data_IF_626378161734
#
_entry.id   IF_626378161734
#
_cell.length_a   1.000
_cell.length_b   1.000
_cell.length_c   1.000
_cell.angle_alpha   90.00
_cell.angle_beta   90.00
_cell.angle_gamma   90.00
#
_symmetry.space_group_name_H-M   'P 1'
#
loop_
_entity.id
_entity.type
_entity.pdbx_description
1 polymer ?
#
# COMPACT_ATOMS: atom_id res chain seq x y z
N UNK A 1 62.29 12.91 38.25
CA UNK A 1 61.44 13.68 37.25
C UNK A 1 61.13 12.42 36.62
N UNK A 2 61.97 11.36 35.67
CA UNK A 2 61.42 10.49 35.02
C UNK A 2 60.26 9.62 35.56
N UNK A 3 60.45 9.18 36.89
CA UNK A 3 59.50 8.31 37.70
C UNK A 3 58.05 8.85 38.03
N UNK A 4 58.30 10.15 38.18
CA UNK A 4 56.96 10.46 38.72
C UNK A 4 55.83 10.23 37.26
N UNK A 5 56.81 11.22 36.25
CA UNK A 5 55.96 10.90 35.29
C UNK A 5 55.86 9.50 34.49
N UNK A 6 56.27 8.51 34.58
CA UNK A 6 56.02 7.16 34.32
C UNK A 6 54.40 6.52 35.32
N UNK A 7 54.77 7.24 36.14
CA UNK A 7 53.51 6.75 37.29
C UNK A 7 52.13 7.28 37.20
N UNK A 8 52.36 8.78 36.85
CA UNK A 8 51.11 9.76 36.12
C UNK A 8 50.77 9.04 34.45
N UNK A 9 51.46 8.75 33.74
CA UNK A 9 50.99 8.05 32.39
C UNK A 9 50.42 6.69 32.76
N UNK A 10 50.64 6.00 33.64
CA UNK A 10 50.34 4.40 34.37
C UNK A 10 48.84 4.83 34.98
N UNK A 11 48.49 5.62 35.41
CA UNK A 11 47.79 6.24 36.07
C UNK A 11 46.48 6.54 35.12
N UNK A 12 47.07 7.61 34.63
CA UNK A 12 45.61 7.94 33.37
C UNK A 12 45.59 6.81 32.68
N UNK A 13 46.50 6.13 32.19
CA UNK A 13 46.09 4.79 31.05
C UNK A 13 45.24 3.66 31.79
N UNK A 14 45.12 3.73 33.09
CA UNK A 14 44.37 2.68 33.94
C UNK A 14 42.98 3.15 34.20
N UNK A 15 42.84 4.97 34.41
CA UNK A 15 41.72 5.68 34.44
C UNK A 15 41.12 5.45 32.89
N UNK A 16 41.55 5.28 31.89
CA UNK A 16 40.93 5.42 30.39
C UNK A 16 41.03 4.45 30.16
N UNK A 17 41.26 3.40 30.25
CA UNK A 17 40.87 1.78 30.32
C UNK A 17 39.62 1.55 30.97
N UNK A 18 39.89 1.92 32.51
CA UNK A 18 38.36 2.18 33.44
C UNK A 18 37.04 2.75 32.89
N UNK A 19 37.04 3.96 32.50
CA UNK A 19 36.11 4.62 31.70
C UNK A 19 35.42 3.95 30.64
N UNK A 20 36.71 3.24 29.74
CA UNK A 20 36.57 3.18 28.43
C UNK A 20 35.67 1.34 28.63
N UNK A 21 35.97 0.69 29.74
CA UNK A 21 35.29 -0.50 30.10
C UNK A 21 33.81 0.00 30.41
N UNK A 22 33.64 0.94 31.37
CA UNK A 22 32.20 1.43 31.83
C UNK A 22 31.27 2.25 30.61
N UNK A 23 31.62 2.56 30.10
CA UNK A 23 31.38 2.83 28.71
C UNK A 23 30.45 1.67 27.88
N UNK A 24 31.92 1.29 27.54
CA UNK A 24 31.21 -0.47 26.95
C UNK A 24 29.72 -1.30 27.36
N UNK A 25 30.38 -1.48 28.53
CA UNK A 25 28.97 -1.85 29.37
C UNK A 25 27.80 -1.14 29.44
N UNK A 26 27.83 0.06 29.61
CA UNK A 26 26.49 0.93 29.60
C UNK A 26 26.28 0.71 27.90
N UNK A 27 26.48 0.93 26.89
CA UNK A 27 26.44 0.87 25.69
C UNK A 27 25.64 -0.58 25.32
N UNK A 28 26.69 -1.50 26.20
CA UNK A 28 25.90 -2.89 25.87
C UNK A 28 24.75 -3.37 26.67
N UNK A 29 24.67 -3.17 28.20
CA UNK A 29 22.94 -2.54 28.49
C UNK A 29 21.84 -2.12 27.42
N UNK A 30 22.26 -0.74 27.10
CA UNK A 30 21.36 -0.34 26.84
C UNK A 30 20.96 -0.63 24.79
N UNK A 31 22.10 -1.33 24.22
CA UNK A 31 21.64 -2.31 23.49
C UNK A 31 20.76 -3.55 23.78
N UNK A 32 20.98 -4.29 24.95
CA UNK A 32 20.03 -5.46 25.71
C UNK A 32 19.28 -4.48 25.66
N UNK A 33 18.86 -3.78 26.35
CA UNK A 33 17.44 -3.18 26.46
C UNK A 33 16.80 -2.66 25.25
N UNK A 34 17.54 -2.25 24.38
CA UNK A 34 16.79 -2.22 22.96
C UNK A 34 15.97 -2.62 22.55
N UNK A 35 17.45 -4.68 22.33
CA UNK A 35 16.84 -5.40 21.92
C UNK A 35 15.66 -5.94 22.04
N UNK A 36 15.21 -5.85 23.69
CA UNK A 36 14.45 -6.57 24.69
C UNK A 36 13.18 -5.41 24.09
N UNK A 37 13.22 -4.41 24.06
CA UNK A 37 11.94 -3.31 23.44
C UNK A 37 11.49 -3.77 22.23
N UNK A 38 12.37 -4.09 21.35
CA UNK A 38 12.02 -4.47 19.86
C UNK A 38 10.91 -6.05 20.18
N UNK A 39 11.68 -7.14 21.53
CA UNK A 39 11.10 -8.34 21.00
C UNK A 39 9.86 -7.85 22.22
N UNK A 40 9.61 -7.39 22.89
CA UNK A 40 8.32 -7.40 23.94
C UNK A 40 6.99 -6.18 23.21
N UNK A 41 7.54 -5.42 22.51
CA UNK A 41 6.34 -4.59 21.82
C UNK A 41 6.46 -4.60 20.21
N UNK A 42 6.75 -5.68 19.61
CA UNK A 42 6.96 -5.45 18.03
C UNK A 42 6.43 -4.25 17.46
N UNK A 43 4.58 -3.97 17.55
CA UNK A 43 3.98 -2.85 17.41
C UNK A 43 4.63 -1.58 17.40
N UNK A 44 4.92 -1.02 18.73
CA UNK A 44 5.97 -0.46 19.56
C UNK A 44 6.68 0.18 18.45
N UNK A 45 7.90 -1.19 18.71
CA UNK A 45 8.59 -0.91 18.07
C UNK A 45 8.79 -0.28 16.64
N UNK A 46 7.46 -0.93 16.22
CA UNK A 46 7.10 -0.01 14.23
C UNK A 46 6.90 1.02 14.24
N UNK A 47 6.25 1.12 15.72
CA UNK A 47 5.71 2.74 15.34
C UNK A 47 6.93 4.01 15.72
N UNK A 48 7.63 3.50 16.27
CA UNK A 48 9.39 4.09 16.56
C UNK A 48 9.64 3.91 15.11
N UNK A 49 10.20 3.30 14.52
CA UNK A 49 11.03 2.69 13.14
C UNK A 49 10.12 3.55 12.26
N UNK A 50 9.01 4.11 11.99
CA UNK A 50 8.35 4.27 11.01
C UNK A 50 8.81 5.74 11.35
N UNK A 51 8.48 6.32 12.62
CA UNK A 51 8.49 7.62 12.94
C UNK A 51 9.77 8.20 12.46
N UNK A 52 10.66 7.15 12.46
CA UNK A 52 12.58 7.87 11.97
C UNK A 52 12.29 7.16 10.60
N UNK A 53 11.53 7.49 10.16
CA UNK A 53 11.43 7.21 8.52
C UNK A 53 11.88 5.78 8.21
N UNK A 54 12.45 4.62 9.15
CA UNK A 54 12.52 3.14 8.45
C UNK A 54 11.40 2.34 8.27
N UNK A 55 10.77 2.63 7.16
CA UNK A 55 9.52 2.13 6.56
C UNK A 55 9.98 1.06 6.42
N UNK A 56 10.59 -0.05 5.79
CA UNK A 56 10.91 -1.37 5.78
C UNK A 56 10.96 -2.28 7.27
N UNK A 57 11.81 -1.53 7.87
CA UNK A 57 11.95 -1.79 9.28
C UNK A 57 10.45 -2.36 10.11
N UNK A 58 9.98 -0.92 10.42
CA UNK A 58 8.52 -0.82 10.70
C UNK A 58 7.36 -1.35 10.26
N UNK A 59 7.64 -1.98 9.04
CA UNK A 59 6.74 -3.31 8.26
C UNK A 59 6.76 -4.43 8.69
N UNK A 60 8.54 -4.86 8.95
CA UNK A 60 8.42 -6.19 9.18
C UNK A 60 8.17 -6.51 10.64
N UNK A 61 8.59 -5.14 11.46
CA UNK A 61 8.13 -5.49 12.88
C UNK A 61 6.49 -5.60 12.94
N UNK A 62 5.92 -4.34 12.32
CA UNK A 62 4.21 -4.56 12.40
C UNK A 62 3.95 -5.81 11.73
N UNK A 63 4.46 -6.52 10.72
CA UNK A 63 3.96 -7.99 10.45
C UNK A 63 4.08 -8.93 11.37
N UNK A 64 5.23 -8.88 11.79
CA UNK A 64 5.76 -10.42 13.16
C UNK A 64 4.81 -9.56 13.75
N UNK A 65 4.23 -8.70 15.11
CA UNK A 65 3.44 -8.79 15.55
C UNK A 65 2.05 -8.70 15.24
N UNK A 66 1.35 -9.25 13.86
CA UNK A 66 0.35 -9.25 13.68
C UNK A 66 0.14 -11.08 12.81
N UNK A 67 1.43 -11.59 12.29
CA UNK A 67 1.49 -12.78 12.58
C UNK A 67 1.13 -13.94 14.29
N UNK A 68 1.60 -13.04 15.06
CA UNK A 68 1.59 -13.52 16.38
C UNK A 68 -0.14 -12.99 17.19
N UNK A 69 0.04 -12.20 16.97
CA UNK A 69 -1.58 -11.95 17.40
C UNK A 69 -2.86 -12.26 16.84
N UNK A 70 -2.58 -12.21 15.46
CA UNK A 70 -4.16 -12.63 14.54
C UNK A 70 -4.84 -11.60 14.15
N UNK A 71 -4.81 -10.12 14.86
CA UNK A 71 -5.88 -9.37 15.03
C UNK A 71 -5.95 -8.53 13.93
N UNK A 72 -7.24 -8.12 13.70
CA UNK A 72 -7.67 -7.34 12.58
C UNK A 72 -6.97 -5.84 12.42
N UNK A 73 -6.47 -5.67 13.55
CA UNK A 73 -6.07 -4.05 13.42
C UNK A 73 -4.75 -4.46 13.56
N UNK A 74 -3.89 -4.78 13.95
CA UNK A 74 -2.51 -5.48 14.16
C UNK A 74 -1.82 -5.93 12.02
N UNK A 75 -3.06 -6.48 11.35
CA UNK A 75 -3.02 -6.53 10.37
C UNK A 75 -3.64 -5.59 9.75
N UNK A 76 -4.53 -4.76 9.55
CA UNK A 76 -4.88 -3.07 9.32
C UNK A 76 -3.60 -2.21 9.53
N UNK A 77 -3.12 -2.18 10.93
CA UNK A 77 -1.20 -1.22 10.91
C UNK A 77 -0.54 -2.05 9.62
N UNK A 78 -0.56 -3.32 9.43
CA UNK A 78 0.74 -3.60 8.68
C UNK A 78 0.23 -3.61 7.04
N UNK A 79 -0.64 -3.71 6.81
CA UNK A 79 -1.32 -3.38 5.82
C UNK A 79 -1.01 -1.64 5.31
N UNK A 80 -1.39 -0.72 6.07
CA UNK A 80 -1.13 0.47 5.81
C UNK A 80 0.28 1.00 5.86
N UNK A 81 0.75 0.50 6.12
CA UNK A 81 2.49 0.71 6.65
C UNK A 81 3.06 0.13 5.30
N UNK A 82 2.64 -0.74 5.06
CA UNK A 82 3.25 -1.41 3.80
C UNK A 82 3.15 -0.42 2.67
N UNK A 83 1.72 -0.01 2.33
CA UNK A 83 1.67 0.87 1.28
C UNK A 83 2.31 1.97 1.26
N UNK A 84 2.30 2.26 2.28
CA UNK A 84 3.46 3.73 2.41
C UNK A 84 4.96 3.81 2.30
N UNK A 85 5.02 2.22 2.28
CA UNK A 85 6.63 1.65 2.32
C UNK A 85 6.77 1.01 1.16
N UNK A 86 5.11 1.23 0.16
CA UNK A 86 5.70 0.59 -1.48
C UNK A 86 6.36 -0.59 -1.56
N UNK A 87 5.70 -1.37 -0.22
CA UNK A 87 6.20 -3.05 0.12
C UNK A 87 4.90 -3.64 -0.60
N UNK A 88 4.61 -4.16 -2.23
CA UNK A 88 4.00 -4.60 -2.89
C UNK A 88 3.56 -6.23 -2.54
N UNK A 89 4.48 -6.90 -2.04
CA UNK A 89 4.33 -8.06 -1.59
C UNK A 89 3.96 -8.22 -0.10
N UNK A 90 4.29 -7.29 0.70
CA UNK A 90 3.49 -7.40 1.85
C UNK A 90 2.07 -6.98 1.97
N UNK A 91 1.85 -5.76 1.14
CA UNK A 91 0.69 -5.36 0.63
C UNK A 91 -0.49 -6.57 0.60
N UNK A 92 -0.17 -7.49 -0.63
CA UNK A 92 -0.94 -8.71 -1.28
C UNK A 92 -0.72 -9.00 0.33
N UNK A 93 -0.12 -10.05 1.16
CA UNK A 93 -0.23 -10.58 1.82
C UNK A 93 -1.14 -10.43 3.11
N UNK A 94 -0.85 -9.08 3.66
CA UNK A 94 -1.57 -8.55 4.78
C UNK A 94 -3.21 -8.55 4.35
N UNK A 95 -3.14 -7.54 3.10
CA UNK A 95 -5.04 -7.30 2.02
C UNK A 95 -5.68 -8.78 1.86
N UNK A 96 -5.06 -9.89 1.66
CA UNK A 96 -5.26 -10.92 1.91
C UNK A 96 -5.57 -11.78 3.08
N UNK A 97 -5.16 -11.30 4.22
CA UNK A 97 -5.14 -11.83 5.69
C UNK A 97 -6.29 -11.34 6.46
N UNK A 98 -6.32 -9.43 5.80
CA UNK A 98 -7.80 -8.81 6.40
C UNK A 98 -9.19 -9.53 6.06
N UNK A 99 -9.03 -9.48 4.20
CA UNK A 99 -10.17 -10.02 3.50
C UNK A 99 -10.86 -11.52 3.81
N UNK A 100 -9.90 -12.27 4.23
CA UNK A 100 -10.16 -13.49 4.81
C UNK A 100 -10.62 -13.99 6.07
N UNK A 101 -9.93 -12.79 7.17
CA UNK A 101 -10.81 -12.63 8.26
C UNK A 101 -11.64 -12.66 8.79
N UNK A 102 -12.78 -13.53 9.71
CA UNK A 102 -13.65 -13.80 9.78
C UNK A 102 -14.68 -12.69 9.98
N UNK A 103 -14.78 -11.82 10.71
CA UNK A 103 -14.91 -10.56 11.10
C UNK A 103 -14.74 -9.63 9.92
N UNK A 104 -14.19 -9.67 8.97
CA UNK A 104 -13.95 -8.50 8.13
C UNK A 104 -14.78 -7.38 7.68
N UNK A 105 -16.43 -8.37 7.15
CA UNK A 105 -17.72 -7.20 7.14
C UNK A 105 -18.18 -6.26 8.48
N UNK A 106 -17.47 -6.64 9.15
CA UNK A 106 -17.86 -5.69 10.52
C UNK A 106 -16.59 -4.62 10.85
N UNK A 107 -15.69 -5.31 10.83
CA UNK A 107 -14.19 -4.76 11.59
C UNK A 107 -13.72 -3.66 9.99
N UNK A 108 -14.13 -4.02 8.92
CA UNK A 108 -13.49 -2.97 8.06
C UNK A 108 -14.89 -2.07 7.84
N UNK A 109 -15.46 -1.75 8.25
CA UNK A 109 -16.82 -0.51 8.29
C UNK A 109 -16.28 0.65 9.19
N UNK A 110 -15.49 0.14 10.28
CA UNK A 110 -15.09 1.08 10.78
C UNK A 110 -13.59 1.91 10.31
N UNK A 111 -12.79 1.66 9.29
CA UNK A 111 -11.52 1.47 8.70
C UNK A 111 -12.14 2.60 8.06
N UNK A 112 -10.83 3.66 8.20
CA UNK A 112 -11.29 4.65 7.01
C UNK A 112 -9.31 5.19 6.75
N UNK A 113 -9.50 5.46 5.64
CA UNK A 113 -8.39 6.05 4.75
C UNK A 113 -8.38 7.38 4.20
N UNK A 114 -6.87 8.01 4.63
CA UNK A 114 -7.09 9.47 4.00
C UNK A 114 -6.37 9.08 2.43
N UNK A 115 -7.21 9.58 1.26
CA UNK A 115 -6.54 9.42 0.21
C UNK A 115 -6.58 11.10 -0.50
N UNK A 116 -5.43 12.07 -0.71
CA UNK A 116 -6.07 12.96 -1.21
C UNK A 116 -6.58 13.85 -0.53
N UNK A 117 -6.42 13.93 1.15
CA UNK A 117 -7.60 14.64 1.73
C UNK A 117 -9.00 14.42 1.95
N UNK A 118 -8.87 13.15 1.72
CA UNK A 118 -10.82 12.90 0.95
C UNK A 118 -10.51 11.68 2.01
N UNK A 119 -11.25 11.06 3.05
CA UNK A 119 -11.63 10.38 4.15
C UNK A 119 -12.48 9.46 3.11
N UNK A 120 -11.93 7.98 3.21
CA UNK A 120 -12.43 6.87 2.09
C UNK A 120 -12.88 5.75 2.83
N UNK A 121 -13.75 5.00 2.78
CA UNK A 121 -14.44 3.80 3.79
C UNK A 121 -13.03 2.47 3.61
N UNK A 122 -12.51 1.87 4.85
CA UNK A 122 -11.58 1.32 4.39
C UNK A 122 -11.34 0.09 3.51
N UNK A 123 -13.00 -0.39 3.39
CA UNK A 123 -13.02 -1.40 2.19
C UNK A 123 -12.55 -0.97 0.59
N UNK A 124 -13.05 0.03 0.24
CA UNK A 124 -12.74 0.83 -0.88
C UNK A 124 -11.02 1.46 -1.15
N UNK A 125 -10.80 1.71 -0.15
CA UNK A 125 -9.14 1.69 0.02
C UNK A 125 -8.45 0.07 0.06
N UNK A 126 -8.32 -0.91 0.65
CA UNK A 126 -7.93 -1.75 0.86
C UNK A 126 -8.11 -2.18 -0.92
N UNK A 127 -9.41 -2.79 -1.69
CA UNK A 127 -9.35 -3.24 -2.97
C UNK A 127 -8.76 -2.81 -3.85
N UNK A 128 -8.59 -1.20 -3.69
CA UNK A 128 -7.58 -0.54 -4.83
C UNK A 128 -5.94 -1.03 -4.45
N UNK A 129 -5.83 -0.65 -3.45
CA UNK A 129 -4.47 -1.08 -3.01
C UNK A 129 -4.40 -2.69 -3.09
N UNK A 130 -5.08 -3.66 -2.65
CA UNK A 130 -4.64 -4.98 -3.29
C UNK A 130 -4.72 -5.02 -4.78
N UNK A 131 -5.44 -4.82 -5.58
CA UNK A 131 -5.64 -4.84 -6.94
C UNK A 131 -4.29 -4.14 -7.65
N UNK A 132 -3.80 -3.00 -7.35
CA UNK A 132 -2.83 -1.84 -7.07
C UNK A 132 -1.46 -2.66 -7.12
N UNK A 133 -1.47 -3.03 -5.90
CA UNK A 133 -0.22 -3.66 -5.61
C UNK A 133 0.16 -5.06 -5.84
N UNK A 134 -1.35 -5.98 -6.34
CA UNK A 134 -1.08 -7.39 -6.64
C UNK A 134 -0.69 -7.12 -8.24
N UNK A 135 -1.16 -6.47 -9.01
CA UNK A 135 -0.75 -6.38 -10.34
C UNK A 135 0.60 -5.56 -10.58
N UNK A 136 1.00 -4.92 -9.71
CA UNK A 136 3.11 -4.77 -9.89
C UNK A 136 3.46 -5.54 -9.29
N UNK A 137 3.52 -6.73 -8.61
CA UNK A 137 3.97 -7.40 -7.91
C UNK A 137 4.27 -8.55 -8.71
N UNK A 138 3.12 -9.30 -9.69
CA UNK A 138 2.80 -9.81 -10.24
C UNK A 138 1.88 -9.71 -11.82
N UNK A 139 2.36 -9.00 -12.53
CA UNK A 139 2.00 -8.71 -13.80
C UNK A 139 1.66 -9.61 -14.65
N UNK A 140 2.05 -11.15 -14.58
CA UNK A 140 1.82 -12.26 -15.25
C UNK A 140 0.27 -12.91 -14.86
N UNK A 141 -0.18 -12.16 -13.74
CA UNK A 141 -1.20 -12.35 -13.17
C UNK A 141 -2.70 -11.44 -13.39
N UNK A 142 -2.47 -11.26 -14.02
CA UNK A 142 -3.46 -9.76 -14.94
C UNK A 142 -4.56 -10.48 -15.42
N UNK A 143 -4.86 -11.76 -15.48
CA UNK A 143 -6.17 -12.06 -15.48
C UNK A 143 -6.89 -12.78 -14.58
N UNK A 144 -6.06 -13.08 -13.18
CA UNK A 144 -6.73 -13.71 -12.14
C UNK A 144 -7.21 -12.05 -11.08
N UNK A 145 -6.34 -11.10 -11.44
CA UNK A 145 -6.40 -10.18 -10.40
C UNK A 145 -7.14 -9.09 -11.05
N UNK A 146 -7.42 -9.43 -12.30
CA UNK A 146 -9.03 -8.26 -13.24
C UNK A 146 -10.19 -8.97 -12.71
N UNK A 147 -10.41 -10.81 -12.49
CA UNK A 147 -11.63 -11.27 -12.55
C UNK A 147 -11.94 -11.03 -10.60
N UNK A 148 -10.97 -11.08 -10.11
CA UNK A 148 -11.25 -10.40 -8.56
C UNK A 148 -11.74 -8.70 -8.57
N UNK A 149 -11.30 -8.10 -8.98
CA UNK A 149 -11.55 -6.29 -9.42
C UNK A 149 -12.97 -6.26 -9.83
N UNK A 150 -13.18 -7.71 -10.89
CA UNK A 150 -14.49 -7.54 -11.13
C UNK A 150 -15.55 -8.26 -10.29
N UNK A 151 -15.45 -8.73 -9.78
CA UNK A 151 -16.14 -9.86 -7.96
C UNK A 151 -16.49 -8.95 -7.32
N UNK A 152 -15.38 -8.25 -6.99
CA UNK A 152 -15.35 -7.19 -5.78
C UNK A 152 -16.49 -6.38 -6.28
N UNK A 153 -15.76 -5.57 -7.41
CA UNK A 153 -17.09 -4.59 -7.81
C UNK A 153 -18.39 -5.11 -7.87
N UNK A 154 -19.13 -5.65 -8.78
CA UNK A 154 -20.48 -6.52 -8.60
C UNK A 154 -20.67 -6.79 -7.17
N UNK A 155 -20.17 -6.74 -6.33
CA UNK A 155 -20.16 -7.38 -4.72
C UNK A 155 -20.69 -6.22 -3.88
N UNK A 156 -19.96 -5.26 -4.66
CA UNK A 156 -19.50 -3.92 -3.21
C UNK A 156 -19.73 -2.84 -4.17
N UNK A 157 -20.09 -2.51 -5.16
CA UNK A 157 -20.13 -1.24 -6.27
C UNK A 157 -18.93 -0.33 -6.69
N UNK A 158 -19.16 0.88 -7.17
CA UNK A 158 -17.94 1.62 -6.89
C UNK A 158 -17.09 2.16 -6.37
N UNK A 159 -17.83 2.07 -5.08
CA UNK A 159 -17.12 3.21 -3.74
C UNK A 159 -18.01 4.81 -3.87
N UNK A 160 -17.37 5.33 -2.83
CA UNK A 160 -17.99 6.38 -2.57
C UNK A 160 -17.81 7.10 -3.34
N UNK A 161 -18.08 8.10 -4.04
CA UNK A 161 -18.19 9.38 -5.20
C UNK A 161 -17.36 10.30 -4.34
N UNK A 162 -15.69 10.81 -4.67
CA UNK A 162 -14.98 11.79 -4.18
C UNK A 162 -15.52 13.01 -4.46
N UNK A 163 -16.76 13.61 -5.44
CA UNK A 163 -17.06 14.89 -6.08
C UNK A 163 -16.80 14.26 -7.48
N UNK A 164 -17.08 15.85 -7.97
CA UNK A 164 -17.34 16.15 -9.71
C UNK A 164 -16.00 15.62 -10.39
N UNK A 165 -14.95 15.51 -9.94
CA UNK A 165 -13.42 15.46 -10.47
C UNK A 165 -12.38 14.38 -9.80
N UNK A 166 -13.58 13.81 -8.85
CA UNK A 166 -12.23 12.98 -7.76
C UNK A 166 -12.89 11.35 -7.76
N UNK A 167 -12.19 10.39 -8.37
CA UNK A 167 -12.76 9.15 -8.58
C UNK A 167 -12.92 8.38 -7.27
N UNK A 168 -13.76 7.79 -7.40
CA UNK A 168 -14.06 6.48 -6.15
C UNK A 168 -12.71 5.85 -6.20
N UNK A 169 -12.12 5.13 -4.67
CA UNK A 169 -11.62 3.95 -5.11
C UNK A 169 -11.89 3.03 -5.18
N UNK A 170 -11.51 1.89 -5.99
CA UNK A 170 -11.89 0.27 -5.95
C UNK A 170 -10.80 -0.62 -6.95
N UNK A 171 -11.14 -1.71 -6.79
CA UNK A 171 -10.41 -2.92 -7.67
C UNK A 171 -10.22 -2.04 -8.87
N UNK A 172 -11.15 -2.15 -9.98
CA UNK A 172 -10.95 -1.72 -10.99
C UNK A 172 -9.67 -0.44 -11.35
N UNK A 173 -10.01 0.49 -10.53
CA UNK A 173 -9.31 2.07 -10.60
C UNK A 173 -7.48 1.34 -10.23
N UNK A 174 -7.27 0.87 -9.09
CA UNK A 174 -5.89 0.50 -8.30
C UNK A 174 -5.63 -0.52 -9.79
N UNK A 175 -6.47 -1.68 -10.17
CA UNK A 175 -5.86 -2.12 -11.53
C UNK A 175 -5.19 -1.04 -12.83
N UNK A 176 -6.40 0.02 -13.01
CA UNK A 176 -5.53 1.04 -14.12
C UNK A 176 -4.53 1.24 -13.76
N UNK A 177 -4.22 2.29 -12.18
CA UNK A 177 -3.19 2.98 -12.11
C UNK A 177 -1.88 2.30 -11.70
N UNK A 178 -2.06 0.89 -11.72
CA UNK A 178 -1.02 0.27 -11.76
C UNK A 178 -0.22 -0.13 -12.81
N UNK A 179 -1.19 0.21 -14.05
CA UNK A 179 -1.28 -0.37 -14.70
C UNK A 179 -0.30 0.55 -16.01
N UNK A 180 -1.13 2.02 -15.28
CA UNK A 180 -0.06 3.33 -15.91
C UNK A 180 1.24 3.39 -15.11
N UNK A 181 1.33 2.92 -13.90
CA UNK A 181 3.00 2.97 -13.11
C UNK A 181 3.69 1.97 -14.25
N UNK A 182 3.22 0.50 -14.61
CA UNK A 182 4.49 0.12 -14.58
C UNK A 182 4.34 -0.41 -16.69
N UNK A 183 5.33 -0.43 -17.13
CA UNK A 183 5.68 -0.53 -18.35
C UNK A 183 5.53 -2.01 -19.18
N UNK A 184 5.64 -2.79 -18.33
CA UNK A 184 5.68 -4.06 -18.16
C UNK A 184 4.07 -5.22 -18.23
N UNK A 185 3.24 -4.35 -18.29
CA UNK A 185 1.44 -4.40 -18.08
C UNK A 185 1.25 -3.89 -19.36
N UNK A 186 0.02 -5.38 -20.46
CA UNK A 186 0.16 -4.77 -21.71
C UNK A 186 -0.74 -3.94 -21.81
N UNK A 187 -0.52 -2.62 -22.03
CA UNK A 187 -2.05 -1.87 -22.20
C UNK A 187 -3.11 -1.99 -22.65
N UNK A 188 -2.47 -2.88 -23.86
CA UNK A 188 -4.07 -2.92 -24.89
C UNK A 188 -5.21 -4.32 -24.39
N UNK A 189 -4.43 -5.24 -23.37
CA UNK A 189 -4.90 -6.11 -22.67
C UNK A 189 -5.46 -5.55 -21.05
N UNK A 190 -5.51 -4.58 -21.09
CA UNK A 190 -6.47 -3.56 -19.75
C UNK A 190 -7.30 -2.60 -20.52
N UNK A 191 -7.03 -2.20 -21.97
CA UNK A 191 -8.09 -1.80 -22.69
C UNK A 191 -9.39 -2.45 -23.05
N UNK A 192 -9.04 -3.78 -23.56
CA UNK A 192 -9.75 -4.60 -23.79
C UNK A 192 -10.94 -4.63 -22.50
N UNK A 193 -10.56 -5.01 -21.00
CA UNK A 193 -11.15 -5.18 -20.08
C UNK A 193 -11.81 -4.28 -20.03
N UNK A 194 -11.48 -2.77 -19.77
CA UNK A 194 -12.01 -2.00 -19.84
C UNK A 194 -13.57 -1.71 -20.74
N UNK A 195 -13.09 -1.94 -22.20
CA UNK A 195 -14.05 -1.59 -22.95
C UNK A 195 -15.15 -2.73 -22.79
N UNK A 196 -14.91 -4.50 -22.28
CA UNK A 196 -15.82 -4.83 -21.82
C UNK A 196 -16.59 -4.58 -20.50
N UNK A 197 -15.96 -3.58 -19.83
CA UNK A 197 -16.95 -2.94 -18.60
C UNK A 197 -17.72 -1.94 -19.12
N UNK A 198 -17.24 -0.76 -20.15
CA UNK A 198 -18.03 0.27 -20.99
C UNK A 198 -19.15 -0.12 -21.08
N UNK A 199 -19.01 -1.87 -22.48
CA UNK A 199 -20.22 -2.06 -23.33
C UNK A 199 -21.22 -3.47 -22.57
N UNK A 200 -21.05 -3.23 -21.00
CA UNK A 200 -21.51 -4.27 -20.29
C UNK A 200 -23.39 -3.46 -20.08
N UNK A 201 -24.22 -4.23 -20.65
CA UNK A 201 -25.73 -3.94 -20.48
C UNK A 201 -25.78 -3.81 -18.80
N UNK A 202 -26.46 -2.50 -18.70
CA UNK A 202 -27.17 -2.48 -17.10
C UNK A 202 -25.83 -2.15 -16.12
N UNK A 203 -24.76 -2.19 -16.82
CA UNK A 203 -23.47 -2.39 -15.91
C UNK A 203 -24.04 -0.88 -15.22
N UNK A 204 -23.53 0.29 -16.14
CA UNK A 204 -24.11 1.44 -15.37
C UNK A 204 -25.34 2.20 -15.11
N UNK A 205 -26.13 1.61 -15.16
CA UNK A 205 -27.39 1.73 -15.09
C UNK A 205 -28.37 1.81 -13.84
N UNK A 206 -27.49 0.39 -13.44
CA UNK A 206 -27.60 0.12 -11.77
C UNK A 206 -26.78 1.09 -11.00
N UNK A 207 -25.64 2.25 -12.00
CA UNK A 207 -25.33 3.21 -11.00
C UNK A 207 -26.40 4.54 -11.43
N UNK A 208 -26.80 4.69 -10.22
CA UNK A 208 -27.58 6.07 -9.88
C UNK A 208 -27.12 7.17 -10.37
N UNK A 209 -26.39 7.48 -10.82
CA UNK A 209 -25.65 8.66 -11.42
C UNK A 209 -24.35 8.95 -12.79
N UNK A 210 -24.55 10.03 -13.50
CA UNK A 210 -23.73 9.73 -13.90
C UNK A 210 -21.93 10.10 -14.12
N UNK A 211 -21.85 10.76 -12.74
CA UNK A 211 -20.99 10.76 -12.17
C UNK A 211 -20.14 9.21 -12.33
N UNK A 212 -20.53 8.35 -11.95
CA UNK A 212 -19.66 7.11 -12.07
C UNK A 212 -19.16 6.78 -13.84
N UNK A 213 -20.16 6.91 -14.54
CA UNK A 213 -19.62 6.36 -15.97
C UNK A 213 -18.60 7.72 -16.18
N UNK A 214 -18.34 8.51 -15.84
CA UNK A 214 -17.78 9.42 -16.00
C UNK A 214 -16.57 9.46 -15.03
N UNK A 215 -16.60 8.87 -13.71
CA UNK A 215 -15.17 8.01 -13.29
C UNK A 215 -14.14 7.06 -13.50
N UNK A 216 -15.54 6.19 -14.16
CA UNK A 216 -14.90 5.15 -15.66
C UNK A 216 -14.09 5.83 -16.97
N UNK A 217 -14.61 6.38 -17.17
CA UNK A 217 -14.11 6.81 -19.05
C UNK A 217 -12.83 7.57 -18.19
N UNK A 218 -13.08 8.40 -17.57
CA UNK A 218 -11.75 9.25 -17.19
C UNK A 218 -10.65 9.61 -16.96
N UNK A 219 -10.87 7.77 -15.52
CA UNK A 219 -9.94 6.87 -15.35
C UNK A 219 -9.16 6.18 -16.58
N UNK A 220 -10.01 5.38 -17.77
CA UNK A 220 -9.20 4.72 -19.02
C UNK A 220 -8.56 5.95 -19.90
N UNK A 221 -9.17 6.84 -19.98
CA UNK A 221 -8.75 8.09 -20.66
C UNK A 221 -7.03 7.91 -20.21
N UNK A 222 -7.03 8.32 -18.99
CA UNK A 222 -5.82 8.40 -17.96
C UNK A 222 -4.90 7.73 -18.95
N UNK A 223 -5.30 6.40 -18.20
CA UNK A 223 -4.48 5.45 -19.55
C UNK A 223 -3.92 5.58 -20.95
N UNK A 224 -4.55 5.72 -21.45
CA UNK A 224 -4.67 5.97 -22.87
C UNK A 224 -3.64 7.12 -23.01
N UNK A 225 -3.73 8.28 -22.54
CA UNK A 225 -3.08 9.62 -22.38
C UNK A 225 -1.50 9.14 -21.79
N UNK A 226 -1.24 8.53 -20.74
CA UNK A 226 -0.27 8.07 -19.99
C UNK A 226 0.47 7.58 -20.89
N UNK A 227 0.29 6.14 -21.66
CA UNK A 227 0.62 5.22 -22.36
C UNK A 227 0.34 5.47 -24.16
N UNK A 228 0.39 6.37 -24.26
CA UNK A 228 -0.56 6.83 -25.58
C UNK A 228 0.90 6.30 -26.99
N UNK A 229 1.97 6.06 -26.28
CA UNK A 229 2.64 5.46 -27.46
C UNK A 229 2.96 4.09 -27.72
N UNK A 230 1.95 3.58 -26.89
CA UNK A 230 1.95 2.35 -26.86
C UNK A 230 0.60 1.09 -27.56
N UNK A 231 -0.17 2.21 -27.89
CA UNK A 231 -1.54 1.75 -28.51
C UNK A 231 -1.96 2.50 -30.14
N UNK A 232 -2.07 1.92 -30.53
CA UNK A 232 -2.96 1.99 -32.00
C UNK A 232 -3.80 3.23 -31.99
N UNK A 233 -3.77 4.02 -33.07
CA UNK A 233 -4.65 5.39 -33.48
C UNK A 233 -6.10 5.05 -33.27
N UNK A 234 -6.22 3.83 -33.71
CA UNK A 234 -8.13 2.92 -33.25
C UNK A 234 -8.26 3.00 -31.93
N UNK A 235 -7.65 2.34 -31.50
CA UNK A 235 -7.62 2.82 -30.18
C UNK A 235 -7.63 4.08 -29.59
N UNK A 236 -6.98 5.01 -29.43
CA UNK A 236 -6.93 6.32 -29.15
C UNK A 236 -8.12 6.65 -29.55
N UNK A 237 -8.78 6.37 -30.96
CA UNK A 237 -10.01 7.19 -31.30
C UNK A 237 -11.53 6.86 -30.54
N UNK A 238 -10.98 5.68 -30.32
CA UNK A 238 -12.52 4.90 -29.81
C UNK A 238 -12.37 5.48 -28.16
N UNK A 239 -11.44 5.46 -27.22
CA UNK A 239 -11.82 5.74 -26.58
C UNK A 239 -12.16 7.44 -26.31
N UNK A 240 -10.75 8.47 -26.84
CA UNK A 240 -11.64 9.63 -27.53
C UNK A 240 -13.38 9.63 -27.75
N UNK A 241 -13.79 8.89 -28.27
CA UNK A 241 -15.05 9.14 -28.74
C UNK A 241 -15.95 8.40 -27.22
N UNK A 242 -15.66 7.71 -26.55
CA UNK A 242 -16.08 7.37 -25.24
C UNK A 242 -16.05 8.99 -24.41
N UNK A 243 -14.85 9.37 -24.55
CA UNK A 243 -15.38 10.69 -23.76
C UNK A 243 -15.73 11.59 -23.72
N UNK A 244 -15.89 11.57 -25.06
CA UNK A 244 -16.68 13.13 -25.95
C UNK A 244 -18.25 12.51 -25.93
N UNK A 245 -18.36 11.27 -25.78
CA UNK A 245 -19.97 10.98 -25.22
C UNK A 245 -20.43 11.24 -24.03
N UNK A 246 -19.74 11.40 -22.82
CA UNK A 246 -20.33 11.39 -21.30
C UNK A 246 -19.62 13.36 -21.19
N UNK A 247 -18.94 13.84 -21.51
CA UNK A 247 -17.71 15.23 -21.45
C UNK A 247 -18.56 15.82 -22.56
#
# INVERSE_FOLDING_TARGET
>A
MKQVEKTQVKTQNKLTKKAGRVVAVAMALLVLIFALFLLLSPMKASNFFGTLGFKNWSVSMAYSAAEDSGSFDDWWSVFEKAVKADNYKIVCISSAKLQNHSDFATAIKDKKAKVNNIEQEGRYYLYYQHARCSLLESPEKIDEIWNWCEIRHEQHGWGTSLGNDTYSLNGIKGFVDAAIQNDKIPVEQVLVKLEKIYNKEGYFDDMTSTSKRKDFITCAKKLVDERESEINQETKDLWQTYYDKIF
#
